data_IF_252980038197
#
_entry.id   IF_252980038197
#
_cell.length_a   1.000
_cell.length_b   1.000
_cell.length_c   1.000
_cell.angle_alpha   90.00
_cell.angle_beta   90.00
_cell.angle_gamma   90.00
#
_symmetry.space_group_name_H-M   'P 1'
#
loop_
_entity.id
_entity.type
_entity.pdbx_description
1 polymer ?
#
# COMPACT_ATOMS: atom_id res chain seq x y z
N UNK A 1 -13.11 21.51 -7.61
CA UNK A 1 -12.01 20.38 -7.61
C UNK A 1 -11.68 20.06 -6.52
N UNK A 2 -11.57 18.16 -5.94
CA UNK A 2 -11.30 17.72 -5.11
C UNK A 2 -9.57 17.76 -4.94
N UNK A 3 -9.54 18.08 -3.38
CA UNK A 3 -7.99 18.56 -3.26
C UNK A 3 -7.07 17.24 -3.42
N UNK A 4 -5.61 17.19 -3.48
CA UNK A 4 -4.93 15.96 -3.69
C UNK A 4 -5.01 15.42 -2.39
N UNK A 5 -4.98 14.00 -2.08
CA UNK A 5 -4.92 13.74 -0.35
C UNK A 5 -3.47 12.14 -0.94
N UNK A 6 -3.08 12.29 -0.20
CA UNK A 6 -1.44 11.45 0.57
C UNK A 6 -2.40 10.40 1.41
N UNK A 7 -2.47 9.03 2.04
CA UNK A 7 -3.09 8.81 3.26
C UNK A 7 -1.88 7.72 3.39
N UNK A 8 -2.02 7.64 4.94
CA UNK A 8 -0.96 6.90 5.32
C UNK A 8 -0.17 5.74 4.67
N UNK A 9 0.85 5.06 4.71
CA UNK A 9 1.18 3.88 4.07
C UNK A 9 0.56 2.74 4.28
N UNK A 10 0.09 1.78 3.41
CA UNK A 10 -0.55 0.79 3.15
C UNK A 10 0.44 -0.67 3.16
N UNK A 11 -0.27 -1.58 3.22
CA UNK A 11 -0.20 -3.01 2.76
C UNK A 11 -0.91 -3.10 1.61
N UNK A 12 -0.50 -3.84 0.81
CA UNK A 12 -1.16 -4.12 -0.73
C UNK A 12 -2.69 -4.29 -0.62
N UNK A 13 -2.99 -5.65 0.22
CA UNK A 13 -4.20 -6.21 1.15
C UNK A 13 -4.78 -4.83 1.51
N UNK A 14 -4.55 -4.08 2.31
CA UNK A 14 -4.99 -3.13 3.02
C UNK A 14 -5.56 -2.19 1.88
N UNK A 15 -4.60 -1.69 1.05
CA UNK A 15 -5.14 -0.71 0.24
C UNK A 15 -6.42 -1.60 -1.13
N UNK A 16 -5.88 -2.81 -1.63
CA UNK A 16 -7.40 -3.08 -2.09
C UNK A 16 -8.58 -3.41 -1.60
N UNK A 17 -8.66 -4.00 0.00
CA UNK A 17 -9.63 -3.98 0.74
C UNK A 17 -10.48 -2.38 0.49
N UNK A 18 -9.79 -1.19 1.08
CA UNK A 18 -9.60 -0.09 1.05
C UNK A 18 -10.86 0.30 -0.46
N UNK A 19 -9.79 -0.46 -1.17
CA UNK A 19 -10.68 0.50 -2.56
C UNK A 19 -11.74 -0.29 -3.00
N UNK A 20 -11.77 -1.19 -3.11
CA UNK A 20 -13.28 -2.39 -2.99
C UNK A 20 -14.41 -2.23 -2.03
N UNK A 21 -14.31 -1.62 -0.92
CA UNK A 21 -15.33 -1.63 0.09
C UNK A 21 -15.95 0.23 -0.20
N UNK A 22 -15.09 1.28 -1.00
CA UNK A 22 -15.70 2.24 -0.51
C UNK A 22 -15.72 2.58 -1.93
N UNK A 23 -14.92 2.61 -2.96
CA UNK A 23 -15.16 2.93 -4.12
C UNK A 23 -16.32 2.58 -5.20
N UNK A 24 -17.38 3.61 -5.63
CA UNK A 24 -18.61 3.15 -6.15
C UNK A 24 -18.42 3.75 -7.63
N UNK A 25 -17.14 4.70 -7.83
CA UNK A 25 -16.92 5.08 -9.23
C UNK A 25 -15.79 4.96 -9.75
N UNK A 26 -15.96 4.92 -11.25
CA UNK A 26 -14.59 4.50 -12.43
C UNK A 26 -12.96 4.99 -11.78
N UNK A 27 -12.29 4.06 -10.83
CA UNK A 27 -11.39 4.58 -10.09
C UNK A 27 -9.97 3.91 -11.01
N UNK A 28 -8.74 5.04 -11.32
CA UNK A 28 -7.49 4.36 -11.81
C UNK A 28 -6.85 4.17 -10.75
N UNK A 29 -6.05 3.36 -10.83
CA UNK A 29 -5.54 2.60 -9.65
C UNK A 29 -3.90 2.23 -10.44
N UNK A 30 -3.15 3.54 -10.61
CA UNK A 30 -1.40 3.03 -11.17
C UNK A 30 -0.92 2.08 -9.37
N UNK A 31 -0.19 1.32 -10.32
CA UNK A 31 1.06 0.54 -9.17
C UNK A 31 2.44 0.57 -9.73
N UNK A 32 3.64 1.42 -8.52
CA UNK A 32 4.94 2.15 -9.18
C UNK A 32 5.49 0.77 -8.88
N UNK A 33 5.20 -0.33 -9.34
CA UNK A 33 5.92 -1.69 -9.35
C UNK A 33 6.15 -2.71 -10.51
N UNK A 34 6.95 -3.78 -10.83
CA UNK A 34 6.33 -4.26 -11.48
C UNK A 34 5.01 -5.10 -10.81
N UNK A 35 4.33 -5.95 -11.49
CA UNK A 35 3.54 -6.96 -11.23
C UNK A 35 3.70 -8.21 -10.47
N UNK A 36 4.79 -8.42 -10.89
CA UNK A 36 5.06 -9.68 -9.75
C UNK A 36 5.68 -9.19 -8.25
N UNK A 37 6.45 -8.22 -8.19
CA UNK A 37 6.83 -7.49 -7.21
C UNK A 37 5.57 -7.13 -6.26
N UNK A 38 4.69 -6.98 -7.01
CA UNK A 38 3.37 -6.55 -6.22
C UNK A 38 2.64 -7.43 -5.76
N UNK A 39 2.50 -8.88 -6.97
CA UNK A 39 1.80 -9.92 -6.21
C UNK A 39 2.61 -10.48 -5.14
N UNK A 40 3.74 -10.99 -5.72
CA UNK A 40 4.54 -10.97 -4.43
C UNK A 40 4.44 -10.27 -2.86
N UNK A 41 4.22 -9.27 -3.17
CA UNK A 41 4.40 -8.17 -1.71
C UNK A 41 2.89 -8.56 -0.96
N UNK A 42 1.78 -8.92 -2.25
CA UNK A 42 0.65 -9.18 -1.54
C UNK A 42 0.14 -10.65 -0.60
N UNK A 43 1.08 -11.50 -1.40
CA UNK A 43 1.10 -12.77 -1.20
C UNK A 43 1.98 -12.73 0.24
N UNK A 44 3.22 -12.19 0.80
CA UNK A 44 3.26 -12.31 2.30
C UNK A 44 2.38 -11.51 3.00
N UNK A 45 1.64 -11.23 2.64
CA UNK A 45 0.75 -9.67 3.57
C UNK A 45 -0.63 -10.93 3.93
N UNK A 46 -1.16 -11.30 2.97
CA UNK A 46 -2.19 -12.20 3.25
C UNK A 46 -2.55 -13.05 4.27
N UNK A 47 -1.01 -13.72 4.90
CA UNK A 47 -1.89 -14.48 5.79
C UNK A 47 -1.52 -13.69 7.50
N UNK A 48 -1.39 -12.75 7.15
CA UNK A 48 -1.12 -11.64 8.94
C UNK A 48 -2.52 -11.04 8.99
N UNK A 49 -3.36 -10.78 7.94
CA UNK A 49 -4.69 -10.32 8.05
C UNK A 49 -5.58 -10.94 9.17
N UNK A 50 -5.69 -12.28 8.92
CA UNK A 50 -6.98 -13.43 9.78
C UNK A 50 -6.91 -13.63 11.22
N UNK A 51 -5.13 -13.22 11.64
CA UNK A 51 -5.03 -13.28 13.30
C UNK A 51 -5.46 -12.36 14.04
N UNK A 52 -6.30 -11.47 13.43
CA UNK A 52 -6.85 -10.08 13.86
C UNK A 52 -8.39 -10.22 14.10
N UNK A 53 -8.98 -11.25 15.08
CA UNK A 53 -9.86 -11.83 14.95
C UNK A 53 -9.61 -12.48 16.41
N UNK A 54 -10.38 -11.68 17.56
CA UNK A 54 -9.73 -12.33 18.84
C UNK A 54 -10.64 -13.95 18.95
N UNK A 55 -9.50 -14.76 19.49
CA UNK A 55 -9.54 -16.21 19.72
C UNK A 55 -10.91 -16.45 20.80
N UNK A 56 -12.15 -17.34 19.81
CA UNK A 56 -13.33 -17.72 20.73
C UNK A 56 -12.77 -18.74 21.73
N UNK A 57 -12.99 -18.80 23.13
CA UNK A 57 -12.23 -19.19 24.00
C UNK A 57 -13.34 -20.70 23.70
N UNK A 58 -12.27 -21.98 22.98
CA UNK A 58 -12.39 -23.09 23.19
C UNK A 58 -11.66 -23.90 24.53
N UNK A 59 -12.33 -24.21 25.46
CA UNK A 59 -12.14 -25.16 26.45
C UNK A 59 -11.72 -26.19 26.58
N UNK A 60 -10.19 -26.11 26.47
CA UNK A 60 -9.55 -27.49 26.67
C UNK A 60 -9.92 -28.22 27.94
N UNK A 61 -11.00 -29.38 27.90
CA UNK A 61 -10.52 -29.65 28.72
C UNK A 61 -9.56 -31.39 28.40
N UNK A 62 -9.09 -31.49 29.34
CA UNK A 62 -7.57 -32.02 29.62
C UNK A 62 -8.00 -33.29 29.77
N UNK A 63 -7.35 -34.30 29.15
CA UNK A 63 -6.73 -36.03 29.56
C UNK A 63 -6.47 -36.90 28.30
N UNK A 64 -5.60 -37.49 28.76
CA UNK A 64 -4.40 -38.34 29.18
C UNK A 64 -3.38 -39.08 28.19
N UNK A 65 -2.35 -39.42 29.11
CA UNK A 65 -1.22 -38.68 28.82
C UNK A 65 -0.61 -40.47 28.06
N UNK A 66 0.31 -40.93 27.23
CA UNK A 66 1.32 -41.79 27.06
C UNK A 66 2.07 -41.83 26.02
N UNK A 67 3.27 -41.82 25.94
CA UNK A 67 4.60 -42.20 26.41
C UNK A 67 5.18 -42.78 25.09
N UNK A 68 6.88 -43.03 24.63
CA UNK A 68 7.90 -42.69 24.33
C UNK A 68 7.86 -43.41 23.30
N UNK A 69 8.67 -43.01 21.81
CA UNK A 69 9.49 -43.74 21.00
C UNK A 69 8.66 -43.49 19.27
N UNK A 70 9.02 -42.31 18.82
CA UNK A 70 9.30 -42.35 16.92
C UNK A 70 10.20 -40.82 16.24
N UNK A 71 11.00 -41.53 16.13
CA UNK A 71 11.70 -39.65 15.86
C UNK A 71 11.86 -40.05 13.92
N UNK A 72 11.05 -39.23 13.10
CA UNK A 72 11.63 -38.75 11.84
C UNK A 72 10.22 -38.57 11.16
N UNK A 73 9.29 -39.54 11.28
CA UNK A 73 7.97 -39.66 10.81
C UNK A 73 6.76 -38.59 10.74
N UNK A 74 6.73 -38.30 12.39
CA UNK A 74 5.83 -36.68 12.71
C UNK A 74 6.55 -35.70 12.24
N UNK A 75 7.76 -35.35 11.78
CA UNK A 75 8.21 -33.96 11.33
C UNK A 75 7.22 -33.73 10.08
N UNK A 76 7.11 -34.77 8.62
CA UNK A 76 7.23 -34.95 7.57
C UNK A 76 5.68 -34.65 7.52
N UNK A 77 4.63 -35.57 8.86
CA UNK A 77 3.36 -35.15 8.70
C UNK A 77 2.75 -34.24 9.01
N UNK A 78 3.50 -33.33 10.03
CA UNK A 78 3.44 -32.05 10.88
C UNK A 78 3.36 -31.13 9.91
N UNK A 79 4.57 -31.01 8.77
CA UNK A 79 5.11 -29.90 7.98
C UNK A 79 4.15 -30.33 7.04
N UNK A 80 3.61 -31.21 6.40
CA UNK A 80 2.00 -31.07 5.57
C UNK A 80 0.94 -30.85 6.38
N UNK A 81 0.46 -31.02 7.37
CA UNK A 81 -0.62 -30.62 8.45
C UNK A 81 -0.59 -28.96 8.33
N UNK A 82 0.52 -28.36 8.42
CA UNK A 82 0.40 -27.27 8.46
C UNK A 82 0.91 -26.38 7.15
N UNK A 83 1.51 -27.01 5.92
CA UNK A 83 1.34 -26.36 4.65
C UNK A 83 -0.27 -26.66 4.25
N UNK A 84 -1.17 -27.63 4.79
CA UNK A 84 -2.83 -28.03 3.94
C UNK A 84 -3.55 -26.61 5.39
N UNK A 85 -3.09 -26.47 6.41
CA UNK A 85 -3.73 -25.64 6.86
C UNK A 85 -3.13 -24.03 6.63
N UNK A 86 -1.97 -23.85 6.67
CA UNK A 86 -2.26 -22.47 5.28
C UNK A 86 -2.53 -22.39 4.38
N UNK A 87 -2.91 -23.20 3.45
CA UNK A 87 -3.85 -23.06 2.09
C UNK A 87 -4.99 -22.99 2.62
N UNK A 88 -5.68 -24.01 3.95
CA UNK A 88 -6.73 -23.46 4.02
C UNK A 88 -7.44 -22.05 4.76
N UNK A 89 -6.16 -21.34 5.50
CA UNK A 89 -6.44 -19.97 5.64
C UNK A 89 -6.21 -19.05 4.94
N UNK A 90 -5.55 -19.06 3.81
CA UNK A 90 -5.14 -18.49 2.59
C UNK A 90 -6.87 -18.38 1.88
N UNK A 91 -7.62 -19.57 1.81
CA UNK A 91 -8.90 -19.41 1.26
C UNK A 91 -9.75 -19.22 1.88
N UNK A 92 -9.43 -18.44 3.06
CA UNK A 92 -10.56 -17.58 3.60
C UNK A 92 -10.28 -16.15 3.54
N UNK A 93 -9.72 -15.46 2.90
CA UNK A 93 -8.92 -14.45 2.71
C UNK A 93 -10.11 -13.44 2.03
N UNK A 94 -10.64 -12.17 2.78
CA UNK A 94 -11.44 -11.69 1.81
C UNK A 94 -11.73 -10.92 0.46
N UNK A 95 -10.26 -10.77 0.74
CA UNK A 95 -10.00 -9.95 -1.11
C UNK A 95 -9.86 -11.66 -1.93
N UNK A 96 -10.20 -12.92 -1.88
CA UNK A 96 -10.41 -13.57 -2.56
C UNK A 96 -11.66 -14.47 -2.64
N UNK A 97 -12.59 -14.07 -1.66
CA UNK A 97 -14.06 -14.46 -2.00
C UNK A 97 -14.32 -13.54 -2.85
N UNK A 98 -14.77 -14.10 -4.15
CA UNK A 98 -15.16 -13.00 -5.41
C UNK A 98 -16.66 -12.63 -4.58
N UNK A 99 -17.36 -11.88 -3.87
CA UNK A 99 -18.57 -11.57 -3.64
C UNK A 99 -19.11 -10.55 -4.97
N UNK A 100 -20.15 -10.35 -4.82
CA UNK A 100 -20.92 -10.15 -5.65
C UNK A 100 -20.92 -8.68 -5.89
N UNK A 101 -20.64 -8.30 -4.98
CA UNK A 101 -20.39 -6.36 -4.71
C UNK A 101 -18.72 -6.64 -5.14
N UNK A 102 -17.80 -7.17 -4.96
CA UNK A 102 -16.51 -7.14 -5.24
C UNK A 102 -16.15 -7.11 -6.65
N UNK A 103 -16.90 -8.04 -7.80
CA UNK A 103 -17.17 -8.23 -8.55
C UNK A 103 -17.99 -7.15 -9.41
N UNK A 104 -18.83 -6.45 -9.28
CA UNK A 104 -19.40 -5.18 -9.56
C UNK A 104 -18.03 -4.09 -9.57
N UNK A 105 -17.47 -3.95 -8.10
CA UNK A 105 -16.53 -2.84 -7.97
C UNK A 105 -15.62 -3.02 -9.13
N UNK A 106 -15.16 -4.23 -9.01
CA UNK A 106 -13.72 -4.45 -9.66
C UNK A 106 -13.79 -3.94 -10.98
N UNK A 107 -15.28 -4.21 -11.62
CA UNK A 107 -15.16 -3.84 -13.50
C UNK A 107 -15.02 -1.93 -13.84
N UNK A 108 -14.94 -1.51 -12.38
CA UNK A 108 -15.36 0.41 -12.38
C UNK A 108 -13.81 0.63 -12.18
N UNK A 109 -12.88 -0.39 -11.61
CA UNK A 109 -11.32 -0.09 -11.56
C UNK A 109 -10.20 -0.75 -12.52
N UNK A 110 -9.76 0.47 -12.91
CA UNK A 110 -8.44 0.85 -14.11
C UNK A 110 -7.72 -0.35 -13.39
N UNK A 111 -6.64 -0.85 -13.60
CA UNK A 111 -5.43 -1.23 -13.06
C UNK A 111 -4.21 -1.29 -13.83
N UNK A 112 -3.18 -0.45 -13.49
CA UNK A 112 -2.23 0.04 -14.08
C UNK A 112 -0.65 -0.48 -13.30
N UNK A 113 -0.07 -0.85 -13.48
CA UNK A 113 1.51 -0.96 -13.58
C UNK A 113 2.71 -0.45 -14.09
N UNK A 114 3.29 0.13 -13.41
CA UNK A 114 4.39 1.07 -13.90
C UNK A 114 5.78 0.49 -13.72
N UNK A 115 6.33 0.09 -13.65
CA UNK A 115 8.00 -0.79 -12.94
C UNK A 115 8.59 0.40 -13.36
N UNK A 116 8.65 1.65 -13.72
CA UNK A 116 9.57 2.54 -14.02
C UNK A 116 9.40 3.87 -14.23
N UNK A 117 9.86 5.02 -13.23
CA UNK A 117 9.57 6.53 -13.82
C UNK A 117 9.27 6.90 -15.23
N UNK A 118 10.04 6.15 -16.08
CA UNK A 118 9.53 6.59 -17.76
C UNK A 118 8.18 5.77 -18.33
N UNK A 119 7.59 4.83 -17.43
CA UNK A 119 6.37 4.53 -18.14
C UNK A 119 5.74 5.24 -17.07
N UNK A 120 5.69 5.50 -15.93
CA UNK A 120 4.49 6.25 -15.11
C UNK A 120 4.58 7.93 -16.01
N UNK A 121 5.67 8.24 -16.27
CA UNK A 121 5.51 9.64 -16.85
C UNK A 121 4.86 9.60 -18.27
N UNK A 122 5.16 8.39 -19.15
CA UNK A 122 4.40 8.32 -20.56
C UNK A 122 3.34 7.75 -20.52
N UNK A 123 2.66 7.28 -19.03
CA UNK A 123 1.37 6.70 -18.80
C UNK A 123 0.38 7.95 -18.67
N UNK A 124 0.69 8.75 -17.68
CA UNK A 124 0.72 10.43 -17.70
C UNK A 124 0.32 11.16 -18.19
N UNK A 125 1.36 11.41 -19.15
CA UNK A 125 1.08 12.20 -20.27
C UNK A 125 -0.06 12.10 -21.79
N UNK A 126 -0.12 10.94 -21.90
CA UNK A 126 -1.46 10.17 -22.73
C UNK A 126 -2.73 10.03 -21.48
N UNK A 127 -2.57 10.14 -20.60
CA UNK A 127 -3.84 10.28 -19.47
C UNK A 127 -4.61 11.11 -19.78
N UNK A 128 -5.95 10.67 -20.26
CA UNK A 128 -7.30 11.42 -20.48
C UNK A 128 -8.48 10.40 -19.57
N UNK A 129 -9.13 11.88 -19.14
CA UNK A 129 -9.89 11.55 -18.19
C UNK A 129 -11.23 10.87 -19.00
N UNK A 130 -11.56 10.40 -19.96
CA UNK A 130 -12.77 9.87 -21.14
C UNK A 130 -13.06 9.43 -20.20
N UNK A 131 -14.31 9.39 -19.09
CA UNK A 131 -15.49 8.28 -18.47
C UNK A 131 -16.15 8.08 -19.31
N UNK A 132 -15.95 6.86 -20.33
CA UNK A 132 -16.65 6.28 -21.84
C UNK A 132 -18.39 6.23 -20.54
N UNK A 133 -18.96 6.52 -21.00
CA UNK A 133 -20.72 7.15 -20.68
C UNK A 133 -21.25 5.40 -20.13
N UNK A 134 -20.28 4.38 -20.63
CA UNK A 134 -20.82 3.21 -20.44
C UNK A 134 -20.20 2.70 -18.75
N UNK A 135 -19.40 3.69 -18.71
CA UNK A 135 -18.57 2.93 -17.61
C UNK A 135 -18.45 3.50 -16.19
N UNK A 136 -20.20 4.57 -15.99
CA UNK A 136 -21.03 5.27 -15.24
C UNK A 136 -21.65 4.02 -14.80
N UNK A 137 -21.36 4.05 -12.88
CA UNK A 137 -22.53 3.43 -12.27
C UNK A 137 -23.99 3.52 -12.31
N UNK A 138 -24.33 2.22 -12.76
CA UNK A 138 -26.07 2.59 -13.10
C UNK A 138 -26.42 2.88 -11.78
N UNK A 139 -26.83 4.54 -11.73
CA UNK A 139 -28.25 5.16 -10.63
C UNK A 139 -28.30 4.25 -9.20
N UNK A 140 -26.71 3.95 -8.40
CA UNK A 140 -26.70 3.70 -7.32
C UNK A 140 -27.84 4.70 -6.44
N UNK A 141 -28.78 4.06 -5.72
CA UNK A 141 -29.83 4.77 -5.30
C UNK A 141 -29.42 6.27 -4.51
N UNK A 142 -29.90 6.93 -4.75
CA UNK A 142 -29.57 8.35 -3.65
C UNK A 142 -30.00 8.25 -2.36
N UNK A 143 -30.11 7.23 -1.82
CA UNK A 143 -30.45 7.31 -0.34
C UNK A 143 -29.84 6.45 0.81
N UNK A 144 -27.91 5.61 0.25
CA UNK A 144 -27.33 5.26 0.92
C UNK A 144 -25.72 6.05 0.60
N UNK A 145 -25.73 6.81 0.06
CA UNK A 145 -24.53 7.79 -0.30
C UNK A 145 -23.84 8.82 1.44
N UNK A 146 -23.12 7.92 2.05
CA UNK A 146 -22.66 9.33 3.15
C UNK A 146 -21.27 9.14 1.95
N UNK A 147 -21.82 10.69 2.47
CA UNK A 147 -20.94 12.13 2.15
C UNK A 147 -19.31 11.87 1.63
N UNK A 148 -19.26 11.04 0.42
CA UNK A 148 -18.43 10.36 -0.18
C UNK A 148 -18.40 11.60 -1.55
N UNK A 149 -17.28 12.08 -1.69
CA UNK A 149 -17.02 13.26 -2.90
C UNK A 149 -17.75 12.31 -4.51
N UNK A 150 -17.75 12.94 -5.27
CA UNK A 150 -18.77 12.32 -6.23
C UNK A 150 -17.45 12.73 -6.97
N UNK A 151 -16.55 11.64 -7.08
CA UNK A 151 -15.56 12.15 -8.11
C UNK A 151 -14.47 10.58 -8.51
N UNK A 152 -14.60 10.13 -9.68
CA UNK A 152 -13.55 8.78 -10.67
C UNK A 152 -12.00 9.49 -9.56
N UNK A 153 -11.25 8.33 -9.10
CA UNK A 153 -10.37 8.85 -8.61
C UNK A 153 -8.98 8.29 -9.70
N UNK A 154 -8.21 8.84 -9.27
CA UNK A 154 -6.44 8.47 -9.62
C UNK A 154 -5.51 8.33 -8.42
N UNK A 155 -5.61 6.91 -8.24
CA UNK A 155 -4.81 6.47 -7.49
C UNK A 155 -3.78 5.89 -7.43
N UNK A 156 -2.45 6.66 -7.04
CA UNK A 156 -1.23 5.80 -6.94
C UNK A 156 -0.76 5.42 -5.94
N UNK A 157 0.10 4.05 -5.99
CA UNK A 157 0.83 3.08 -4.90
C UNK A 157 2.33 3.34 -5.03
N UNK A 158 2.90 3.20 -4.23
CA UNK A 158 4.64 3.46 -4.19
C UNK A 158 5.45 4.53 -5.12
N UNK A 159 4.88 5.43 -5.08
CA UNK A 159 5.22 6.41 -5.99
C UNK A 159 6.87 7.08 -5.47
N UNK A 160 6.88 7.39 -4.20
CA UNK A 160 8.27 7.29 -3.39
C UNK A 160 9.30 5.98 -3.16
N UNK A 161 8.61 4.96 -2.89
CA UNK A 161 9.72 3.70 -3.22
C UNK A 161 10.22 3.63 -4.58
N UNK A 162 9.33 3.95 -5.90
CA UNK A 162 9.74 3.86 -7.02
C UNK A 162 11.31 4.98 -7.08
N UNK A 163 10.90 5.86 -6.56
CA UNK A 163 12.28 6.99 -6.92
C UNK A 163 13.46 6.66 -6.28
N UNK A 164 13.16 5.41 -5.53
CA UNK A 164 14.82 5.06 -4.29
C UNK A 164 15.55 4.75 -5.28
N UNK A 165 15.60 3.66 -6.01
CA UNK A 165 16.60 2.89 -6.50
C UNK A 165 16.95 3.50 -7.82
N UNK A 166 16.70 4.89 -8.09
CA UNK A 166 16.45 5.54 -9.33
C UNK A 166 17.79 7.43 -9.04
N UNK A 167 18.12 7.67 -10.29
CA UNK A 167 19.28 8.81 -10.13
C UNK A 167 18.25 10.26 -9.55
N UNK A 168 17.01 10.06 -10.10
CA UNK A 168 15.83 10.72 -9.76
C UNK A 168 15.43 10.85 -8.10
N UNK A 169 16.02 10.44 -7.13
CA UNK A 169 15.92 9.75 -5.93
C UNK A 169 16.36 11.96 -5.03
N UNK A 170 15.14 12.52 -5.42
CA UNK A 170 15.72 14.10 -4.72
C UNK A 170 14.16 14.47 -4.99
N UNK A 171 14.35 15.99 -4.20
CA UNK A 171 13.09 16.97 -3.99
C UNK A 171 12.70 17.26 -5.91
N UNK A 172 13.49 17.46 -6.50
CA UNK A 172 13.19 18.09 -7.32
C UNK A 172 12.55 16.58 -8.80
N UNK A 173 13.29 15.83 -8.63
CA UNK A 173 12.63 14.24 -9.21
C UNK A 173 11.37 14.36 -8.75
N UNK A 174 11.26 13.91 -7.56
CA UNK A 174 10.15 13.78 -6.60
C UNK A 174 8.95 14.47 -7.11
N UNK A 175 9.34 15.86 -6.55
CA UNK A 175 8.32 16.83 -7.14
C UNK A 175 7.93 16.90 -8.74
N UNK A 176 8.51 16.52 -9.61
CA UNK A 176 8.19 16.67 -11.18
C UNK A 176 7.28 15.55 -11.33
N UNK A 177 7.52 14.27 -10.89
CA UNK A 177 6.94 12.76 -11.08
C UNK A 177 5.50 13.52 -9.87
N UNK A 178 5.04 14.37 -9.21
CA UNK A 178 4.45 14.57 -8.20
C UNK A 178 3.05 15.26 -9.19
N UNK A 179 4.10 16.45 -9.80
CA UNK A 179 3.57 17.64 -10.33
C UNK A 179 2.88 16.64 -11.43
N UNK A 180 3.46 15.92 -12.67
CA UNK A 180 2.64 15.61 -13.61
C UNK A 180 1.37 14.54 -13.19
N UNK A 181 1.57 14.13 -12.11
CA UNK A 181 0.40 13.00 -11.49
C UNK A 181 -0.75 14.00 -11.17
N UNK A 182 -0.16 15.21 -10.09
CA UNK A 182 -1.62 15.60 -10.29
C UNK A 182 -2.33 16.62 -10.95
N UNK A 183 -1.30 17.22 -12.27
CA UNK A 183 -2.04 17.63 -14.02
C UNK A 183 -2.56 16.88 -14.14
N UNK A 184 -2.09 15.47 -14.31
CA UNK A 184 -2.92 14.43 -15.44
C UNK A 184 -3.98 13.91 -14.25
N UNK A 185 -3.99 14.06 -13.11
CA UNK A 185 -5.62 14.11 -12.40
C UNK A 185 -6.55 15.44 -12.93
N UNK A 186 -5.95 16.32 -12.72
CA UNK A 186 -6.95 17.48 -13.06
C UNK A 186 -7.57 17.77 -14.91
N UNK A 187 -6.44 17.16 -16.10
CA UNK A 187 -6.81 17.12 -16.77
C UNK A 187 -7.82 16.21 -16.75
N UNK A 188 -7.70 14.82 -16.19
CA UNK A 188 -8.82 14.06 -16.21
C UNK A 188 -10.01 14.22 -15.64
N UNK A 189 -10.17 15.29 -14.86
CA UNK A 189 -11.64 15.73 -13.81
C UNK A 189 -11.17 14.71 -12.33
N UNK A 190 -10.61 13.90 -12.33
CA UNK A 190 -10.40 13.02 -11.51
C UNK A 190 -9.72 13.77 -10.14
N UNK A 191 -10.36 12.73 -9.16
CA UNK A 191 -9.35 13.35 -7.30
C UNK A 191 -8.32 12.21 -7.44
N UNK A 192 -7.32 13.14 -6.85
CA UNK A 192 -5.75 12.44 -6.49
C UNK A 192 -5.30 11.87 -5.39
N UNK A 193 -5.17 10.33 -5.56
CA UNK A 193 -5.17 9.83 -3.87
C UNK A 193 -3.46 9.22 -4.10
N UNK A 194 -2.32 9.68 -3.43
CA UNK A 194 -1.15 8.90 -3.29
C UNK A 194 -1.06 8.08 -1.75
N UNK A 195 -0.50 7.07 -2.51
CA UNK A 195 -0.38 6.19 -1.12
C UNK A 195 0.97 5.28 -1.10
N UNK A 196 1.80 5.36 -0.06
CA UNK A 196 2.90 4.53 -0.24
C UNK A 196 2.74 2.96 0.39
N UNK A 197 3.60 2.16 -0.31
CA UNK A 197 3.74 0.46 0.10
C UNK A 197 4.74 0.65 1.92
N UNK A 198 3.54 0.17 2.75
CA UNK A 198 3.99 -0.29 3.73
C UNK A 198 5.18 -1.37 4.08
N UNK A 199 5.90 -1.67 4.38
CA UNK A 199 6.45 -3.43 4.38
C UNK A 199 6.07 -3.96 5.62
N UNK A 200 5.60 -5.36 4.97
CA UNK A 200 4.93 -6.04 6.23
C UNK A 200 5.72 -6.75 6.81
N UNK A 201 5.73 -6.39 8.47
CA UNK A 201 6.42 -6.67 9.19
C UNK A 201 6.69 -8.31 8.94
N UNK A 202 7.82 -8.60 8.43
CA UNK A 202 8.36 -10.04 8.62
C UNK A 202 8.90 -10.15 10.32
N UNK A 203 8.83 -11.27 10.69
CA UNK A 203 9.53 -11.19 12.01
C UNK A 203 11.18 -11.24 12.09
N UNK A 204 11.87 -9.98 11.77
CA UNK A 204 13.37 -10.02 11.90
C UNK A 204 13.54 -8.82 12.71
N UNK A 205 13.99 -9.66 13.99
CA UNK A 205 14.95 -8.34 15.13
C UNK A 205 14.28 -7.67 15.58
N UNK A 206 13.91 -8.13 17.16
CA UNK A 206 14.17 -7.74 18.18
C UNK A 206 15.36 -7.70 18.72
N UNK A 207 16.40 -6.75 18.03
CA UNK A 207 17.37 -6.45 18.97
C UNK A 207 17.53 -5.71 19.97
N UNK A 208 17.41 -6.33 21.05
CA UNK A 208 17.11 -5.78 22.66
C UNK A 208 18.42 -4.34 22.71
N UNK A 209 17.39 -3.35 23.50
CA UNK A 209 18.24 -2.38 23.83
C UNK A 209 18.00 -0.98 23.23
N UNK A 210 16.79 -0.12 23.44
CA UNK A 210 16.98 1.16 23.68
C UNK A 210 15.58 1.91 23.85
N UNK A 211 14.90 2.48 25.19
CA UNK A 211 13.55 2.63 25.31
C UNK A 211 14.17 4.11 24.77
N UNK A 212 12.84 4.36 23.21
CA UNK A 212 13.01 5.77 22.62
C UNK A 212 11.92 5.54 22.28
N UNK A 213 10.88 6.61 22.56
CA UNK A 213 9.45 6.67 21.87
C UNK A 213 9.42 6.93 20.19
N UNK A 214 9.75 6.10 19.27
CA UNK A 214 9.89 6.21 17.91
C UNK A 214 8.45 5.90 17.48
N UNK A 215 7.76 6.86 17.92
CA UNK A 215 6.12 7.03 16.65
C UNK A 215 6.38 6.88 15.45
N UNK A 216 5.84 5.11 15.24
CA UNK A 216 5.61 5.15 13.89
C UNK A 216 6.04 5.88 12.82
N UNK A 217 7.33 5.87 12.73
CA UNK A 217 8.44 6.10 11.20
C UNK A 217 7.37 6.76 9.84
N UNK A 218 6.22 7.67 9.69
CA UNK A 218 5.75 7.70 8.48
C UNK A 218 6.19 7.39 7.43
N UNK A 219 6.35 6.64 6.32
CA UNK A 219 7.16 6.76 5.04
C UNK A 219 7.44 7.87 4.89
N UNK A 220 6.74 9.46 4.92
CA UNK A 220 7.08 10.49 4.91
C UNK A 220 8.21 11.40 5.52
N UNK A 221 8.71 11.15 6.67
CA UNK A 221 9.48 11.63 7.38
C UNK A 221 11.22 11.51 6.95
N UNK A 222 10.68 10.63 6.07
CA UNK A 222 12.54 10.11 5.04
C UNK A 222 13.35 11.64 4.45
N UNK A 223 14.55 11.73 4.57
CA UNK A 223 15.10 12.81 4.25
C UNK A 223 15.68 12.52 2.87
N UNK A 224 15.62 13.23 1.76
CA UNK A 224 16.41 13.37 0.36
C UNK A 224 16.83 14.46 -0.02
N UNK A 225 18.28 15.04 -1.35
CA UNK A 225 18.61 15.38 -1.40
C UNK A 225 17.54 16.32 -2.15
N UNK A 226 18.07 17.71 -2.35
CA UNK A 226 17.21 18.86 -3.06
C UNK A 226 17.48 18.16 -4.39
N UNK A 227 18.15 18.15 -4.87
CA UNK A 227 19.11 18.04 -6.45
C UNK A 227 19.17 16.39 -6.63
N UNK A 228 18.90 16.44 -8.17
CA UNK A 228 19.15 15.12 -8.55
C UNK A 228 20.79 14.89 -9.03
N UNK A 229 21.28 13.67 -8.79
CA UNK A 229 22.77 13.55 -8.61
C UNK A 229 23.36 14.07 -7.30
N UNK A 230 22.74 14.06 -6.41
CA UNK A 230 23.30 14.36 -5.03
C UNK A 230 23.90 12.92 -4.13
N UNK A 231 25.79 13.00 -4.10
CA UNK A 231 25.75 11.83 -3.20
C UNK A 231 25.97 11.86 -2.12
N UNK A 232 25.22 10.45 -2.11
CA UNK A 232 25.59 10.22 -0.13
C UNK A 232 26.97 10.13 0.26
N UNK A 233 28.04 10.65 0.91
CA UNK A 233 28.72 10.67 1.49
C UNK A 233 28.76 9.83 2.47
N UNK A 234 29.60 8.29 2.51
CA UNK A 234 29.56 7.36 3.50
C UNK A 234 30.79 7.60 4.62
N UNK A 235 30.67 7.65 5.53
CA UNK A 235 31.38 7.32 6.66
C UNK A 235 31.75 8.80 7.65
N UNK A 236 31.52 9.81 7.68
CA UNK A 236 31.12 10.71 8.62
C UNK A 236 29.60 10.69 8.83
N UNK A 237 29.58 10.27 10.18
CA UNK A 237 28.36 10.48 11.38
C UNK A 237 28.14 12.02 11.38
N UNK A 238 27.19 12.16 10.30
CA UNK A 238 27.10 13.36 10.53
C UNK A 238 25.72 13.28 11.22
N UNK A 239 25.19 14.04 11.82
CA UNK A 239 23.16 13.63 12.70
C UNK A 239 22.48 14.34 11.42
N UNK A 240 23.01 14.85 9.92
CA UNK A 240 22.24 14.73 9.01
C UNK A 240 22.66 14.01 7.74
N UNK A 241 23.08 12.92 7.71
CA UNK A 241 22.57 11.99 7.23
C UNK A 241 23.53 11.67 5.55
N UNK A 242 25.05 12.01 6.05
CA UNK A 242 25.45 12.09 4.98
C UNK A 242 25.81 12.52 3.55
N UNK A 243 24.54 13.01 3.69
CA UNK A 243 24.38 13.84 1.89
C UNK A 243 24.91 15.26 1.63
N UNK A 244 25.61 15.11 0.58
CA UNK A 244 26.46 16.75 0.01
C UNK A 244 25.86 17.14 0.03
N UNK A 245 25.05 18.62 0.71
CA UNK A 245 24.13 19.56 0.37
C UNK A 245 22.65 19.33 1.36
N UNK A 246 22.42 20.29 0.67
CA UNK A 246 20.87 20.57 1.68
C UNK A 246 19.76 19.27 1.30
N UNK A 247 19.09 18.99 2.14
CA UNK A 247 18.32 17.69 2.84
C UNK A 247 17.02 18.23 2.56
N UNK A 248 15.77 17.40 2.31
CA UNK A 248 14.23 17.99 2.65
C UNK A 248 13.87 16.48 2.65
N UNK A 249 12.38 16.76 3.98
CA UNK A 249 11.95 15.50 3.88
C UNK A 249 10.88 14.88 2.61
N UNK A 250 10.22 13.77 2.62
CA UNK A 250 9.54 13.63 1.30
C UNK A 250 8.06 14.22 2.22
N UNK A 251 7.81 14.04 2.96
CA UNK A 251 6.21 15.00 3.41
C UNK A 251 6.58 16.42 3.10
N UNK A 252 7.67 17.21 3.17
CA UNK A 252 7.59 18.61 2.46
C UNK A 252 7.52 18.59 1.56
N UNK A 253 8.32 18.06 0.70
CA UNK A 253 7.55 17.51 -1.05
C UNK A 253 6.42 17.32 -1.63
N UNK A 254 5.51 15.98 -0.79
CA UNK A 254 4.08 16.09 -1.00
C UNK A 254 3.45 16.85 -0.44
N UNK A 255 3.33 17.64 0.48
CA UNK A 255 2.88 18.93 1.32
C UNK A 255 2.50 20.02 0.36
N UNK A 256 3.10 20.13 -0.64
CA UNK A 256 2.71 21.21 -1.78
C UNK A 256 2.25 21.10 -2.80
N UNK A 257 1.16 19.66 -2.32
CA UNK A 257 0.61 19.11 -3.34
C UNK A 257 -0.65 18.05 -3.27
N UNK A 258 -0.38 18.02 -1.89
CA UNK A 258 -1.01 16.39 -1.19
C UNK A 258 -1.63 17.41 0.22
N UNK A 259 -2.63 16.74 0.76
CA UNK A 259 -3.42 17.00 1.79
C UNK A 259 -3.01 15.73 2.77
N UNK A 260 -2.65 15.12 3.94
CA UNK A 260 -2.44 14.46 4.65
C UNK A 260 -3.15 13.68 5.19
N UNK A 261 -4.14 12.78 4.90
CA UNK A 261 -5.16 12.14 5.87
C UNK A 261 -4.40 10.27 6.51
N UNK A 262 -5.40 9.92 7.52
CA UNK A 262 -4.94 8.40 7.87
C UNK A 262 -6.02 7.81 6.88
N UNK A 263 -5.20 6.91 6.42
CA UNK A 263 -6.03 5.98 6.01
C UNK A 263 -7.17 4.82 7.42
N UNK A 264 -7.93 4.45 6.66
CA UNK A 264 -9.18 3.66 7.50
C UNK A 264 -7.99 1.82 8.29
N UNK A 265 -7.28 2.05 7.51
CA UNK A 265 -6.37 0.74 8.08
C UNK A 265 -5.64 0.96 9.62
N UNK A 266 -5.31 2.66 9.10
CA UNK A 266 -4.99 2.62 10.88
C UNK A 266 -5.49 2.43 12.46
N UNK A 267 -7.12 2.57 12.16
CA UNK A 267 -8.15 2.55 12.76
C UNK A 267 -8.05 1.38 13.87
N UNK A 268 -7.27 0.14 13.43
CA UNK A 268 -7.12 -0.92 13.61
C UNK A 268 -5.94 -1.15 14.65
N UNK A 269 -5.28 0.02 15.21
CA UNK A 269 -3.86 -0.28 16.07
C UNK A 269 -4.30 0.75 17.14
N UNK A 270 -5.67 1.65 17.38
CA UNK A 270 -5.39 1.73 18.90
C UNK A 270 -6.52 0.93 19.43
#
# INVERSE_FOLDING_TARGET
MPQPLALTPALPSELLSYILSHQIYPTTLIICESRANFLSSLQRCMPNTVQRQPPLYVERSSSISGDDTAVDTDRDIRAAHDAETARQQALHHPLLVATLHQILTSRFINLVFVPTLSHLRAYLSVFSGEVEEGDRPPQAQKQFEKKGNRTSLLVVYGLVGMHRDTSEWSAQGLANSVAALVDAGWRGGRGVVAVEERECDSDSDVRDGEEGVEGKRTGWDERLPMLNGSVKRIGLESEDGGWSGRTVEVGRVLGRWFRFERGEWDQAIE
#
